data_IF_694490712360
#
_entry.id   IF_694490712360
#
_cell.length_a   1.000
_cell.length_b   1.000
_cell.length_c   1.000
_cell.angle_alpha   90.00
_cell.angle_beta   90.00
_cell.angle_gamma   90.00
#
_symmetry.space_group_name_H-M   'P 1'
#
loop_
_entity.id
_entity.type
_entity.pdbx_description
1 polymer ?
#
# COMPACT_ATOMS: atom_id res chain seq x y z
N UNK A 1 15.46 -14.90 29.87
CA UNK A 1 14.40 -14.24 30.20
C UNK A 1 14.04 -13.79 28.73
N UNK A 2 12.88 -14.23 28.85
CA UNK A 2 12.59 -14.06 27.15
C UNK A 2 10.99 -12.73 27.43
N UNK A 3 11.62 -11.80 26.74
CA UNK A 3 11.08 -10.20 27.30
C UNK A 3 9.50 -10.68 26.35
N UNK A 4 8.47 -10.98 27.31
CA UNK A 4 7.06 -11.39 26.41
C UNK A 4 6.68 -9.80 25.98
N UNK A 5 6.50 -9.55 25.07
CA UNK A 5 6.20 -8.12 24.10
C UNK A 5 4.84 -8.57 24.29
N UNK A 6 3.96 -8.02 25.08
CA UNK A 6 2.20 -8.29 25.50
C UNK A 6 2.25 -6.56 25.27
N UNK A 7 1.52 -6.63 23.74
CA UNK A 7 1.16 -5.29 23.16
C UNK A 7 1.05 -4.82 21.95
N UNK A 8 1.92 -5.93 20.75
CA UNK A 8 2.31 -5.67 19.89
C UNK A 8 0.91 -6.55 19.15
N UNK A 9 0.87 -6.13 18.03
CA UNK A 9 0.04 -6.78 17.03
C UNK A 9 1.16 -7.42 16.14
N UNK A 10 0.80 -9.22 16.53
CA UNK A 10 1.99 -9.68 15.43
C UNK A 10 1.92 -9.62 14.18
N UNK A 11 2.62 -8.97 13.57
CA UNK A 11 2.62 -8.21 12.71
C UNK A 11 2.71 -9.51 11.37
N UNK A 12 3.06 -10.29 11.63
CA UNK A 12 2.65 -11.73 10.79
C UNK A 12 1.61 -12.21 10.38
N UNK A 13 1.14 -12.06 11.74
CA UNK A 13 -0.93 -12.68 11.91
C UNK A 13 -1.36 -11.42 11.44
N UNK A 14 -1.44 -10.26 11.31
CA UNK A 14 -1.96 -8.82 10.98
C UNK A 14 -1.40 -9.06 9.18
N UNK A 15 -0.81 -9.63 8.96
CA UNK A 15 -0.67 -10.06 7.51
C UNK A 15 -0.97 -11.38 6.70
N UNK A 16 -1.10 -12.07 7.59
CA UNK A 16 -1.53 -13.75 7.26
C UNK A 16 -3.39 -13.59 7.35
N UNK A 17 -3.68 -13.37 8.68
CA UNK A 17 -5.35 -12.93 8.58
C UNK A 17 -5.96 -12.33 7.69
N UNK A 18 -5.41 -11.27 6.73
CA UNK A 18 -6.18 -10.51 5.39
C UNK A 18 -6.00 -11.21 4.33
N UNK A 19 -4.28 -11.65 3.95
CA UNK A 19 -3.89 -11.57 2.60
C UNK A 19 -3.71 -10.58 2.17
N UNK A 20 -3.27 -9.27 2.39
CA UNK A 20 -3.11 -7.74 2.46
C UNK A 20 -1.85 -7.85 2.06
N UNK A 21 -1.83 -7.46 0.50
CA UNK A 21 -0.85 -7.49 -0.74
C UNK A 21 -0.05 -5.76 -0.09
N UNK A 22 0.56 -6.28 0.71
CA UNK A 22 1.28 -4.89 1.36
C UNK A 22 2.87 -4.94 0.68
N UNK A 23 3.58 -3.87 0.42
CA UNK A 23 4.46 -3.51 -0.78
C UNK A 23 4.67 -1.82 -0.45
N UNK A 24 6.12 -1.68 -0.36
CA UNK A 24 6.76 -0.25 -0.56
C UNK A 24 6.25 0.84 -1.45
N UNK A 25 6.59 1.80 -1.49
CA UNK A 25 6.45 2.61 -2.34
C UNK A 25 7.07 1.90 -3.87
N UNK A 26 8.25 1.65 -3.31
CA UNK A 26 8.99 1.54 -4.70
C UNK A 26 8.70 0.56 -5.45
N UNK A 27 8.36 -0.42 -4.88
CA UNK A 27 7.62 -2.12 -5.14
C UNK A 27 6.60 -1.90 -6.02
N UNK A 28 5.67 -0.79 -5.44
CA UNK A 28 4.06 -0.28 -6.17
C UNK A 28 4.33 0.56 -6.80
N UNK A 29 5.31 1.38 -7.28
CA UNK A 29 5.50 2.51 -8.34
C UNK A 29 6.16 1.38 -9.34
N UNK A 30 6.61 -0.41 -9.35
CA UNK A 30 7.18 -0.87 -10.59
C UNK A 30 6.15 -1.60 -10.76
N UNK A 31 5.15 -2.29 -9.47
CA UNK A 31 4.01 -2.69 -10.32
C UNK A 31 2.74 -2.05 -11.45
N UNK A 32 2.67 -1.07 -10.87
CA UNK A 32 1.93 -0.38 -11.37
C UNK A 32 2.67 0.13 -12.83
N UNK A 33 4.03 0.35 -12.63
CA UNK A 33 4.24 1.10 -13.96
C UNK A 33 4.46 2.33 -14.31
N UNK A 34 4.26 3.03 -13.03
CA UNK A 34 4.44 4.45 -12.85
C UNK A 34 5.56 4.72 -12.10
N UNK A 35 5.68 6.53 -12.40
CA UNK A 35 6.68 7.41 -11.77
C UNK A 35 6.24 6.89 -10.29
N UNK A 36 7.56 6.56 -9.20
CA UNK A 36 7.39 6.82 -7.62
C UNK A 36 6.74 7.85 -7.09
N UNK A 37 6.44 9.48 -7.35
CA UNK A 37 5.71 10.19 -6.54
C UNK A 37 4.47 10.27 -7.35
N UNK A 38 4.13 9.69 -8.06
CA UNK A 38 2.64 9.24 -9.20
C UNK A 38 2.13 8.44 -8.26
N UNK A 39 2.84 7.16 -7.77
CA UNK A 39 2.34 5.83 -6.95
C UNK A 39 2.51 6.52 -5.28
N UNK A 40 3.43 7.23 -5.19
CA UNK A 40 3.32 7.61 -3.78
C UNK A 40 1.77 8.60 -3.40
N UNK A 41 1.82 9.59 -4.63
CA UNK A 41 0.07 10.31 -4.80
C UNK A 41 -1.16 9.37 -4.51
N UNK A 42 -1.12 8.72 -5.66
CA UNK A 42 -1.91 7.18 -5.54
C UNK A 42 -2.30 6.55 -4.32
N UNK A 43 -1.25 6.66 -3.59
CA UNK A 43 -1.20 5.39 -2.10
C UNK A 43 -2.00 6.31 -1.28
N UNK A 44 -1.60 7.95 -1.10
CA UNK A 44 -1.95 8.50 -0.55
C UNK A 44 -3.69 9.37 -0.66
N UNK A 45 -3.81 9.23 -1.68
CA UNK A 45 -5.36 9.88 -2.13
C UNK A 45 -6.52 8.66 -1.74
N UNK A 46 -5.92 7.41 -2.29
CA UNK A 46 -6.27 5.97 -1.54
C UNK A 46 -6.54 5.75 -0.11
N UNK A 47 -5.40 6.62 0.56
CA UNK A 47 -5.52 6.03 1.90
C UNK A 47 -5.23 5.05 2.32
N UNK A 48 -4.27 4.22 1.45
CA UNK A 48 -3.46 3.02 1.54
C UNK A 48 -2.60 3.15 2.33
N UNK A 49 -2.23 4.16 2.78
CA UNK A 49 -0.68 4.64 3.98
C UNK A 49 -0.87 3.39 5.22
N UNK A 50 -0.03 2.46 5.25
CA UNK A 50 -0.34 1.98 6.64
C UNK A 50 1.50 2.13 7.40
N UNK A 51 1.23 2.96 8.33
CA UNK A 51 2.30 3.57 8.95
C UNK A 51 2.47 3.09 9.92
N UNK A 52 3.84 1.46 10.31
CA UNK A 52 4.21 0.81 11.42
C UNK A 52 5.22 1.67 12.21
N UNK A 53 5.26 2.13 13.01
CA UNK A 53 6.45 2.73 13.48
C UNK A 53 7.39 4.09 12.58
N UNK A 54 8.23 3.74 12.19
CA UNK A 54 8.99 4.21 11.28
C UNK A 54 8.68 3.70 9.85
N UNK A 55 8.29 2.99 9.39
CA UNK A 55 8.29 2.02 7.77
C UNK A 55 7.24 2.12 7.81
N UNK A 56 6.55 2.84 6.53
CA UNK A 56 5.23 3.20 5.91
C UNK A 56 5.16 2.03 4.71
N UNK A 57 4.39 1.13 4.27
CA UNK A 57 4.28 0.37 3.56
C UNK A 57 2.90 -0.15 3.42
N UNK A 58 2.39 0.23 1.98
CA UNK A 58 1.10 0.57 1.61
C UNK A 58 0.09 -1.34 0.94
N UNK A 59 -1.01 -0.74 1.18
CA UNK A 59 -2.05 -1.68 0.90
C UNK A 59 -2.66 -1.64 -0.47
N UNK A 60 -2.11 -2.78 -1.32
CA UNK A 60 -2.34 -2.45 -2.62
C UNK A 60 -4.03 -2.89 -2.84
N UNK A 61 -4.25 -3.69 -1.82
CA UNK A 61 -5.68 -3.92 -2.17
C UNK A 61 -6.57 -2.67 -1.76
N UNK A 62 -6.76 -1.82 -1.40
CA UNK A 62 -7.33 -0.42 -1.02
C UNK A 62 -6.91 0.43 -1.90
N UNK A 63 -5.64 0.69 -2.80
CA UNK A 63 -5.09 1.47 -4.20
C UNK A 63 -6.49 0.41 -4.89
N UNK A 64 -6.40 -0.60 -5.34
CA UNK A 64 -7.40 -1.63 -6.32
C UNK A 64 -8.91 -1.07 -6.33
N UNK A 65 -9.60 -1.82 -4.96
CA UNK A 65 -10.76 -0.63 -4.45
C UNK A 65 -11.17 0.46 -4.67
N UNK A 66 -9.91 1.62 -4.81
CA UNK A 66 -9.96 2.80 -4.84
C UNK A 66 -10.18 3.31 -6.73
N UNK A 67 -9.45 2.47 -7.09
CA UNK A 67 -9.31 2.40 -8.74
C UNK A 67 -10.89 2.25 -9.51
N UNK A 68 -11.23 1.23 -8.68
CA UNK A 68 -12.20 0.47 -9.29
C UNK A 68 -13.28 1.53 -9.23
N UNK A 69 -13.61 2.33 -7.82
CA UNK A 69 -14.66 3.51 -7.89
C UNK A 69 -14.06 4.62 -8.62
N UNK A 70 -13.04 5.23 -8.68
CA UNK A 70 -13.15 6.46 -9.73
C UNK A 70 -12.40 6.15 -10.77
N UNK A 71 -12.59 5.58 -11.71
CA UNK A 71 -12.69 5.68 -12.89
C UNK A 71 -11.31 6.36 -13.94
N UNK A 72 -11.94 8.05 -13.57
CA UNK A 72 -10.88 8.96 -13.87
C UNK A 72 -9.79 9.01 -13.78
N UNK A 73 -9.67 8.35 -12.11
CA UNK A 73 -8.00 8.57 -11.55
C UNK A 73 -7.46 7.15 -12.10
N UNK A 74 -7.97 6.21 -12.42
CA UNK A 74 -7.67 4.87 -13.03
C UNK A 74 -7.21 5.09 -14.61
N UNK A 75 -8.03 6.70 -15.51
CA UNK A 75 -7.79 6.88 -16.59
C UNK A 75 -6.59 7.62 -16.55
N UNK A 76 -6.33 8.54 -15.17
CA UNK A 76 -4.79 9.13 -14.74
C UNK A 76 -4.33 8.38 -14.54
N UNK A 77 -3.84 7.36 -13.94
CA UNK A 77 -2.76 6.35 -13.56
C UNK A 77 -2.17 6.02 -14.92
N UNK A 78 -3.29 5.55 -15.84
CA UNK A 78 -3.07 5.01 -17.33
C UNK A 78 -1.88 5.55 -18.14
N UNK A 79 -2.62 7.43 -18.02
CA UNK A 79 -1.46 7.99 -19.01
C UNK A 79 -0.12 8.66 -18.41
N UNK A 80 0.15 8.02 -17.20
CA UNK A 80 1.43 8.15 -16.56
C UNK A 80 2.15 6.98 -16.41
N UNK A 81 1.72 5.78 -17.17
CA UNK A 81 2.21 4.29 -17.19
C UNK A 81 3.66 4.67 -18.23
N UNK A 82 4.36 3.94 -17.75
CA UNK A 82 5.83 4.05 -18.29
C UNK A 82 6.58 2.50 -18.89
#
# INVERSE_FOLDING_TARGET
>A
MAVKNEGFPDLERYLEERGRHLVTYTEGATMYHIPYYSFVRLAKEAGADLTLRRTTVIDVDIIEEYLKENPDVAERVNLVRR
#
